data_IF_945489915328
#
_entry.id   IF_945489915328
#
_cell.length_a   1.000
_cell.length_b   1.000
_cell.length_c   1.000
_cell.angle_alpha   90.00
_cell.angle_beta   90.00
_cell.angle_gamma   90.00
#
_symmetry.space_group_name_H-M   'P 1'
#
loop_
_entity.id
_entity.type
_entity.pdbx_description
1 polymer ?
#
# COMPACT_ATOMS: atom_id res chain seq x y z
N UNK A 1 15.61 -36.96 -23.47
CA UNK A 1 14.67 -35.79 -23.37
C UNK A 1 14.98 -35.13 -22.24
N UNK A 2 15.91 -33.42 -22.81
CA UNK A 2 15.81 -32.50 -21.55
C UNK A 2 14.75 -31.77 -21.83
N UNK A 3 14.14 -31.40 -20.14
CA UNK A 3 12.73 -30.64 -20.04
C UNK A 3 13.84 -29.18 -19.91
N UNK A 4 13.83 -28.63 -20.80
CA UNK A 4 14.27 -27.41 -21.03
C UNK A 4 13.16 -26.41 -20.20
N UNK A 5 14.19 -25.63 -19.13
CA UNK A 5 13.42 -24.90 -18.36
C UNK A 5 12.65 -24.09 -18.67
N UNK A 6 11.25 -24.03 -18.09
CA UNK A 6 10.10 -23.30 -18.41
C UNK A 6 10.66 -21.78 -16.70
N UNK A 7 11.88 -20.85 -17.92
CA UNK A 7 12.41 -19.89 -17.81
C UNK A 7 11.08 -19.16 -17.97
N UNK A 8 10.11 -18.74 -17.02
CA UNK A 8 8.76 -17.76 -17.15
C UNK A 8 9.84 -16.74 -17.40
N UNK A 9 9.81 -16.42 -18.72
CA UNK A 9 9.96 -14.67 -19.43
C UNK A 9 9.57 -14.22 -18.98
N UNK A 10 10.73 -13.41 -18.78
CA UNK A 10 11.07 -12.19 -17.10
C UNK A 10 9.48 -11.21 -17.40
N UNK A 11 8.67 -11.34 -16.21
CA UNK A 11 7.63 -10.98 -16.85
C UNK A 11 7.20 -9.50 -16.30
N UNK A 12 6.54 -8.48 -17.01
CA UNK A 12 6.69 -7.42 -16.49
C UNK A 12 5.99 -7.29 -14.96
N UNK A 13 6.93 -6.70 -14.20
CA UNK A 13 6.26 -7.33 -12.70
C UNK A 13 4.63 -6.52 -12.12
N UNK A 14 4.14 -7.39 -11.88
CA UNK A 14 3.27 -7.07 -11.20
C UNK A 14 2.81 -5.65 -10.31
N UNK A 15 2.01 -4.87 -10.81
CA UNK A 15 2.15 -3.30 -10.04
C UNK A 15 1.28 -3.00 -9.38
N UNK A 16 1.71 -3.12 -8.18
CA UNK A 16 0.91 -2.78 -6.86
C UNK A 16 0.69 -1.40 -6.27
N UNK A 17 -0.17 -1.02 -6.05
CA UNK A 17 -0.90 0.19 -5.36
C UNK A 17 -1.34 0.00 -3.93
N UNK A 18 -1.20 1.14 -3.05
CA UNK A 18 -2.30 1.21 -1.91
C UNK A 18 -2.67 2.88 -1.11
N UNK A 19 -3.83 2.33 -0.91
CA UNK A 19 -4.49 3.25 -0.42
C UNK A 19 -5.13 3.74 0.93
N UNK A 20 -5.15 4.19 1.50
CA UNK A 20 -5.41 4.82 2.40
C UNK A 20 -6.52 5.23 2.95
N UNK A 21 -7.88 4.54 3.03
CA UNK A 21 -9.17 5.35 3.61
C UNK A 21 -9.20 6.34 4.60
N UNK A 22 -10.18 6.96 4.60
CA UNK A 22 -10.93 7.83 5.71
C UNK A 22 -11.25 7.12 6.72
N UNK A 23 -11.18 7.30 8.20
CA UNK A 23 -11.72 6.59 9.21
C UNK A 23 -12.90 6.82 9.10
N UNK A 24 -13.81 5.83 9.45
CA UNK A 24 -15.45 5.61 9.51
C UNK A 24 -16.00 6.39 10.81
N UNK A 25 -16.98 6.04 10.87
CA UNK A 25 -17.46 6.60 11.80
C UNK A 25 -17.60 5.82 12.99
N UNK A 26 -17.52 4.60 13.15
CA UNK A 26 -17.26 3.73 14.55
C UNK A 26 -16.00 4.36 14.70
N UNK A 27 -15.00 3.61 14.38
CA UNK A 27 -13.56 4.26 14.64
C UNK A 27 -13.41 5.43 15.41
N UNK A 28 -13.93 6.40 14.63
CA UNK A 28 -14.10 7.75 15.13
C UNK A 28 -15.40 7.72 16.48
N UNK A 29 -16.01 7.45 16.79
CA UNK A 29 -16.48 6.53 17.82
C UNK A 29 -16.25 6.03 18.73
N UNK A 30 -15.39 5.00 18.82
CA UNK A 30 -14.31 4.70 19.51
C UNK A 30 -13.08 5.69 19.79
N UNK A 31 -13.22 6.46 19.57
CA UNK A 31 -11.79 7.15 19.23
C UNK A 31 -10.84 6.53 19.10
N UNK A 32 -10.50 5.45 18.20
CA UNK A 32 -9.51 4.81 17.89
C UNK A 32 -8.85 5.86 17.18
N UNK A 33 -7.07 5.57 17.09
CA UNK A 33 -6.22 6.38 16.77
C UNK A 33 -5.54 5.59 15.49
N UNK A 34 -5.45 6.55 14.16
CA UNK A 34 -5.01 6.11 12.96
C UNK A 34 -3.63 5.44 13.15
N UNK A 35 -3.42 4.23 12.89
CA UNK A 35 -1.79 3.52 12.64
C UNK A 35 -1.18 3.35 11.43
N UNK A 36 -1.74 4.12 10.68
CA UNK A 36 -1.32 4.01 9.35
C UNK A 36 -0.50 5.52 8.87
N UNK A 37 0.83 5.65 8.29
CA UNK A 37 1.05 6.62 7.77
C UNK A 37 1.27 6.53 6.14
N UNK A 38 1.21 7.47 5.61
CA UNK A 38 1.91 7.19 3.61
C UNK A 38 2.75 8.25 3.61
N UNK A 39 3.73 7.90 3.04
CA UNK A 39 4.89 8.76 2.34
C UNK A 39 4.92 8.65 1.01
N UNK A 40 4.16 9.88 0.53
CA UNK A 40 3.90 9.60 -1.15
C UNK A 40 5.32 9.59 -1.98
N UNK A 41 6.24 10.28 -1.36
CA UNK A 41 7.76 10.79 -1.97
C UNK A 41 8.40 9.58 -2.25
N UNK A 42 8.06 8.49 -1.37
CA UNK A 42 9.17 7.37 -1.18
C UNK A 42 8.18 6.12 -1.76
N UNK A 43 7.06 6.34 -1.93
CA UNK A 43 6.24 5.42 -2.08
C UNK A 43 5.58 4.46 -1.22
N UNK A 44 6.17 4.71 0.28
CA UNK A 44 6.39 3.87 1.01
C UNK A 44 4.87 4.07 2.15
N UNK A 45 4.39 2.80 3.05
CA UNK A 45 3.33 3.04 3.98
C UNK A 45 4.02 2.44 5.43
N UNK A 46 4.02 3.00 5.92
CA UNK A 46 4.42 2.52 7.69
C UNK A 46 2.91 2.23 8.36
N UNK A 47 3.16 1.24 8.82
CA UNK A 47 2.05 0.62 10.41
C UNK A 47 2.90 0.98 11.52
N UNK A 48 2.45 1.39 12.66
CA UNK A 48 2.44 1.89 13.65
C UNK A 48 1.99 0.93 14.58
N UNK A 49 2.42 0.09 15.22
CA UNK A 49 2.05 -1.21 16.34
C UNK A 49 2.93 -0.83 17.60
N UNK A 50 2.44 -0.53 18.93
CA UNK A 50 2.84 -0.24 19.97
C UNK A 50 4.01 0.72 19.93
N UNK A 51 4.23 1.52 19.23
CA UNK A 51 5.71 2.34 19.16
C UNK A 51 6.59 1.74 18.26
N UNK A 52 6.63 0.54 17.57
CA UNK A 52 7.73 0.13 16.16
C UNK A 52 6.80 0.53 14.87
N UNK A 53 7.35 1.58 14.49
CA UNK A 53 7.14 1.78 12.91
C UNK A 53 7.54 0.73 12.16
N UNK A 54 6.77 0.42 11.34
CA UNK A 54 7.19 -0.92 10.57
C UNK A 54 6.97 -0.09 8.91
N UNK A 55 7.88 -0.06 8.22
CA UNK A 55 7.69 -0.16 6.63
C UNK A 55 7.98 -0.76 5.24
N UNK A 56 6.76 -0.28 4.59
CA UNK A 56 6.73 -1.29 3.53
C UNK A 56 6.79 -0.43 2.35
N UNK A 57 7.55 -1.14 0.99
CA UNK A 57 7.58 -0.71 -0.31
C UNK A 57 8.91 -0.70 -0.61
N UNK A 58 9.44 0.37 -1.61
CA UNK A 58 8.31 0.99 -2.73
C UNK A 58 7.06 0.67 -3.49
N UNK A 59 5.95 0.91 -3.34
CA UNK A 59 4.25 0.37 -4.32
C UNK A 59 5.31 1.53 -5.97
N UNK A 60 4.66 0.96 -6.57
CA UNK A 60 4.01 1.29 -7.78
C UNK A 60 3.26 2.85 -7.16
N UNK A 61 2.22 2.95 -6.24
CA UNK A 61 1.58 3.94 -6.28
C UNK A 61 0.79 4.03 -4.57
N UNK A 62 0.73 4.77 -4.15
CA UNK A 62 0.08 5.27 -2.86
C UNK A 62 -0.58 6.35 -2.78
N UNK A 63 -1.75 6.10 -2.38
CA UNK A 63 -2.84 7.13 -2.24
C UNK A 63 -3.13 7.28 -0.46
N UNK A 64 -3.45 8.85 -0.13
CA UNK A 64 -3.83 9.75 1.54
C UNK A 64 -5.37 9.30 1.15
N UNK A 65 -5.53 9.29 2.44
CA UNK A 65 -7.02 9.38 2.67
C UNK A 65 -7.97 10.60 1.89
N UNK A 66 -7.22 11.84 1.35
CA UNK A 66 -7.87 12.55 1.20
C UNK A 66 -7.82 12.47 -0.27
N UNK A 67 -7.11 11.44 -1.24
CA UNK A 67 -7.27 11.11 -2.67
C UNK A 67 -8.37 10.17 -2.72
N UNK A 68 -9.84 11.13 -2.88
CA UNK A 68 -10.99 10.83 -3.29
C UNK A 68 -11.48 11.15 -4.70
N UNK A 69 -10.61 12.44 -5.48
CA UNK A 69 -10.92 12.42 -6.75
C UNK A 69 -11.07 11.63 -8.26
N UNK A 70 -9.41 10.68 -8.04
CA UNK A 70 -9.54 9.24 -9.15
C UNK A 70 -9.54 8.23 -8.71
N UNK A 71 -10.14 7.40 -9.53
CA UNK A 71 -10.10 5.58 -9.46
C UNK A 71 -8.12 5.43 -9.84
N UNK A 72 -8.03 3.93 -8.76
CA UNK A 72 -6.80 3.48 -8.88
C UNK A 72 -6.89 3.37 -10.04
N UNK A 73 -6.36 3.15 -11.66
CA UNK A 73 -6.92 2.41 -12.42
C UNK A 73 -5.43 2.15 -12.89
N UNK A 74 -4.98 0.90 -12.58
CA UNK A 74 -3.82 -0.09 -12.45
C UNK A 74 -3.57 -0.53 -13.68
#
# INVERSE_FOLDING_TARGET
MSNADKNPKAGKNVRVAVRIRPMNDNETAEKARCAITANIRKRTIAVIDRGINKEFGPFDKVHEPQDTARPIII
#
